data_IF_265412463227
#
_entry.id   IF_265412463227
#
_cell.length_a   1.000
_cell.length_b   1.000
_cell.length_c   1.000
_cell.angle_alpha   90.00
_cell.angle_beta   90.00
_cell.angle_gamma   90.00
#
_symmetry.space_group_name_H-M   'P 1'
#
loop_
_entity.id
_entity.type
_entity.pdbx_description
1 polymer ?
#
# COMPACT_ATOMS: atom_id res chain seq x y z
N UNK A 1 -2.69 -3.73 28.95
CA UNK A 1 -2.36 -3.89 28.07
C UNK A 1 -0.86 -2.79 28.33
N UNK A 2 0.65 -3.80 28.12
CA UNK A 2 1.84 -2.66 28.54
C UNK A 2 2.11 -2.16 27.61
N UNK A 3 2.36 -0.80 27.15
CA UNK A 3 2.61 0.30 26.44
C UNK A 3 3.52 0.62 25.51
N UNK A 4 4.79 -0.77 25.84
CA UNK A 4 6.31 -0.35 24.94
C UNK A 4 6.86 -1.54 24.85
N UNK A 5 5.90 -2.43 24.00
CA UNK A 5 6.77 -3.69 23.56
C UNK A 5 7.11 -4.02 22.62
N UNK A 6 8.01 -2.82 21.74
CA UNK A 6 8.77 -2.53 20.54
C UNK A 6 9.24 -4.21 20.61
N UNK A 7 8.80 -4.73 19.39
CA UNK A 7 10.15 -5.43 19.31
C UNK A 7 11.56 -5.44 18.33
N UNK A 8 12.40 -5.57 18.83
CA UNK A 8 14.12 -5.74 18.91
C UNK A 8 14.39 -5.62 17.14
N UNK A 9 15.05 -5.05 16.26
CA UNK A 9 15.86 -5.31 15.01
C UNK A 9 16.49 -6.32 14.80
N UNK A 10 17.14 -7.00 16.41
CA UNK A 10 17.78 -8.24 16.00
C UNK A 10 16.82 -9.36 16.38
N UNK A 11 15.40 -8.85 16.61
CA UNK A 11 14.48 -9.94 16.67
C UNK A 11 13.85 -10.18 15.74
N UNK A 12 13.72 -9.26 14.77
CA UNK A 12 13.52 -9.21 13.35
C UNK A 12 13.92 -10.04 12.20
N UNK A 13 15.39 -9.60 12.61
CA UNK A 13 16.26 -10.66 11.88
C UNK A 13 16.77 -11.79 12.14
N UNK A 14 16.77 -12.28 13.12
CA UNK A 14 16.88 -13.61 13.38
C UNK A 14 15.56 -14.60 12.87
N UNK A 15 13.80 -13.63 13.68
CA UNK A 15 12.75 -14.33 12.73
C UNK A 15 12.70 -14.27 10.96
N UNK A 16 13.39 -13.81 10.25
CA UNK A 16 13.51 -13.48 8.85
C UNK A 16 14.58 -14.88 8.55
N UNK A 17 15.47 -14.93 9.59
CA UNK A 17 16.92 -15.93 9.00
C UNK A 17 16.25 -17.34 9.20
N UNK A 18 15.24 -17.79 10.25
CA UNK A 18 13.93 -18.91 10.30
C UNK A 18 13.18 -19.31 9.32
N UNK A 19 13.11 -17.66 8.09
CA UNK A 19 12.45 -18.30 7.28
C UNK A 19 12.42 -19.53 6.35
N UNK A 20 11.84 -20.37 5.75
CA UNK A 20 11.72 -21.26 5.14
C UNK A 20 11.42 -20.82 3.95
N UNK A 21 11.32 -20.13 3.13
CA UNK A 21 10.82 -19.31 2.21
C UNK A 21 12.01 -18.89 1.23
N UNK A 22 11.85 -19.47 -0.02
CA UNK A 22 13.01 -18.99 -0.59
C UNK A 22 12.52 -17.49 -1.12
N UNK A 23 13.89 -16.59 -1.37
CA UNK A 23 13.74 -15.54 -1.79
C UNK A 23 14.42 -15.25 -3.33
N UNK A 24 13.22 -15.50 -4.00
CA UNK A 24 13.40 -15.03 -5.74
C UNK A 24 12.18 -14.13 -6.16
N UNK A 25 11.63 -13.27 -5.29
CA UNK A 25 10.89 -12.42 -5.67
C UNK A 25 11.87 -11.36 -6.61
N UNK A 26 11.52 -11.19 -7.98
CA UNK A 26 12.77 -10.03 -8.61
C UNK A 26 11.80 -8.70 -8.80
N UNK A 27 12.02 -7.83 -8.95
CA UNK A 27 11.36 -6.28 -9.04
C UNK A 27 10.55 -6.15 -10.08
N UNK A 28 10.39 -7.11 -10.76
CA UNK A 28 8.68 -7.08 -11.06
C UNK A 28 7.85 -7.79 -10.72
N UNK A 29 8.23 -8.77 -9.72
CA UNK A 29 6.98 -9.33 -8.89
C UNK A 29 6.57 -8.56 -7.82
N UNK A 30 7.40 -8.01 -6.97
CA UNK A 30 7.43 -7.18 -5.93
C UNK A 30 6.53 -5.68 -6.88
N UNK A 31 6.87 -5.15 -8.16
CA UNK A 31 5.99 -4.03 -8.80
C UNK A 31 4.91 -4.60 -8.95
N UNK A 32 4.36 -5.81 -9.30
CA UNK A 32 3.17 -6.51 -9.11
C UNK A 32 2.34 -7.01 -8.04
N UNK A 33 3.40 -7.35 -7.20
CA UNK A 33 2.55 -7.14 -5.71
C UNK A 33 2.06 -6.51 -5.56
N UNK A 34 3.03 -4.67 -5.10
CA UNK A 34 2.60 -3.41 -5.01
C UNK A 34 1.06 -3.39 -5.92
N UNK A 35 1.43 -3.45 -7.15
CA UNK A 35 -0.11 -2.81 -7.71
C UNK A 35 -1.59 -3.46 -7.41
N UNK A 36 -1.39 -4.81 -7.35
CA UNK A 36 -1.68 -5.73 -7.08
C UNK A 36 -2.82 -5.27 -5.51
N UNK A 37 -1.74 -4.75 -5.05
CA UNK A 37 -2.13 -4.34 -3.39
C UNK A 37 -2.94 -3.22 -3.20
N UNK A 38 -2.52 -2.27 -4.13
CA UNK A 38 -3.04 -0.84 -4.38
C UNK A 38 -4.34 -0.66 -5.25
N UNK A 39 -4.62 -1.67 -6.28
CA UNK A 39 -5.95 -1.67 -6.70
C UNK A 39 -6.86 -2.11 -6.17
N UNK A 40 -8.11 -1.84 -5.63
CA UNK A 40 -8.86 -2.67 -5.23
C UNK A 40 -10.28 -1.65 -5.21
N UNK A 41 -11.14 -2.08 -4.47
CA UNK A 41 -12.35 -1.19 -4.45
C UNK A 41 -12.71 0.11 -4.22
N UNK A 42 -11.18 0.16 -4.02
CA UNK A 42 -11.18 2.42 -3.78
C UNK A 42 -11.78 3.01 -5.40
N UNK A 43 -10.95 2.24 -6.11
CA UNK A 43 -10.45 2.97 -7.17
C UNK A 43 -11.89 2.72 -8.14
N UNK A 44 -12.41 1.43 -8.06
CA UNK A 44 -13.66 1.25 -8.98
C UNK A 44 -14.92 1.88 -8.25
N UNK A 45 -15.18 2.09 -6.92
CA UNK A 45 -16.18 2.18 -6.73
C UNK A 45 -16.12 3.99 -5.73
N UNK A 46 -15.38 3.93 -5.44
CA UNK A 46 -15.27 5.42 -4.33
C UNK A 46 -14.63 6.35 -5.78
N UNK A 47 -14.13 6.48 -6.45
CA UNK A 47 -14.09 7.15 -7.93
C UNK A 47 -15.27 7.64 -8.10
N UNK A 48 -16.25 6.78 -8.54
CA UNK A 48 -17.41 7.33 -9.09
C UNK A 48 -18.45 8.38 -7.88
N UNK A 49 -18.37 8.39 -6.54
CA UNK A 49 -18.84 8.65 -5.50
C UNK A 49 -17.65 10.64 -5.22
N UNK A 50 -16.64 10.06 -5.45
CA UNK A 50 -15.71 11.32 -5.31
C UNK A 50 -16.36 11.85 -6.15
N UNK A 51 -16.50 11.37 -7.87
CA UNK A 51 -17.01 12.67 -8.93
C UNK A 51 -18.76 13.29 -8.76
N UNK A 52 -19.56 11.75 -8.20
CA UNK A 52 -20.86 12.66 -8.37
C UNK A 52 -20.70 13.37 -6.99
N UNK A 53 -20.56 13.83 -6.03
CA UNK A 53 -20.32 14.28 -4.63
C UNK A 53 -19.92 15.20 -4.41
N UNK A 54 -18.65 15.16 -4.59
CA UNK A 54 -17.29 16.15 -4.05
C UNK A 54 -16.55 16.96 -5.37
N UNK A 55 -15.85 16.29 -6.13
CA UNK A 55 -15.04 16.72 -7.39
C UNK A 55 -15.74 17.20 -8.57
N UNK A 56 -17.08 16.25 -8.98
CA UNK A 56 -17.42 16.53 -10.20
C UNK A 56 -16.38 16.02 -11.50
N UNK A 57 -16.45 16.89 -12.77
CA UNK A 57 -15.38 16.82 -13.65
C UNK A 57 -13.75 16.77 -13.15
N UNK A 58 -13.64 18.04 -11.79
CA UNK A 58 -12.27 18.15 -11.12
C UNK A 58 -11.46 16.70 -10.52
N UNK A 59 -12.08 15.81 -10.32
CA UNK A 59 -12.00 14.65 -9.83
C UNK A 59 -10.49 13.92 -10.17
N UNK A 60 -10.44 14.12 -11.27
CA UNK A 60 -8.13 13.45 -11.94
C UNK A 60 -7.36 14.69 -11.01
N UNK A 61 -7.88 15.85 -11.20
CA UNK A 61 -6.98 17.02 -10.09
C UNK A 61 -6.75 16.58 -9.03
N UNK A 62 -7.80 15.99 -8.15
CA UNK A 62 -7.89 15.94 -7.19
C UNK A 62 -7.36 14.42 -6.54
N UNK A 63 -7.10 13.37 -7.53
CA UNK A 63 -6.17 11.78 -7.75
C UNK A 63 -4.85 12.24 -7.87
N UNK A 64 -4.24 13.43 -8.64
CA UNK A 64 -3.01 13.96 -8.98
C UNK A 64 -2.36 14.47 -7.67
N UNK A 65 -3.23 15.47 -6.95
CA UNK A 65 -2.56 16.01 -5.53
C UNK A 65 -2.73 14.71 -4.74
N UNK A 66 -3.74 14.23 -4.25
CA UNK A 66 -3.56 12.90 -3.79
C UNK A 66 -2.27 11.70 -3.94
N UNK A 67 -1.65 11.67 -5.26
CA UNK A 67 -1.04 11.07 -5.62
C UNK A 67 0.52 11.67 -5.38
N UNK A 68 1.00 12.91 -5.22
CA UNK A 68 1.67 13.64 -4.59
C UNK A 68 2.25 13.69 -3.31
N UNK A 69 0.83 13.35 -2.30
CA UNK A 69 0.93 13.37 -1.35
C UNK A 69 1.57 11.80 -1.20
N UNK A 70 1.09 10.83 -1.80
CA UNK A 70 1.48 9.66 -0.97
C UNK A 70 2.99 9.14 -1.10
N UNK A 71 3.68 10.20 -1.81
CA UNK A 71 4.93 9.76 -1.94
C UNK A 71 5.13 10.13 -1.20
#
# INVERSE_FOLDING_TARGET
MSFFHTKSVAQLQSDAENSKLSKNLSVFDLTFLGVGGIIGAGVFVLTGIAAARYAGPGVALSFVIAGILCI
#
